data_IF_319767238756
#
_entry.id   IF_319767238756
#
_cell.length_a   1.000
_cell.length_b   1.000
_cell.length_c   1.000
_cell.angle_alpha   90.00
_cell.angle_beta   90.00
_cell.angle_gamma   90.00
#
_symmetry.space_group_name_H-M   'P 1'
#
loop_
_entity.id
_entity.type
_entity.pdbx_description
1 polymer ?
#
# COMPACT_ATOMS: atom_id res chain seq x y z
N UNK A 1 25.94 94.59 -33.41
CA UNK A 1 24.42 95.70 -34.62
C UNK A 1 24.18 94.40 -35.61
N UNK A 2 22.73 94.02 -35.17
CA UNK A 2 21.81 93.35 -36.95
C UNK A 2 22.09 92.39 -37.63
N UNK A 3 22.04 91.44 -37.52
CA UNK A 3 20.76 90.68 -38.19
C UNK A 3 20.58 90.70 -39.36
N UNK A 4 20.42 89.44 -40.62
CA UNK A 4 19.81 88.97 -41.21
C UNK A 4 20.44 87.75 -41.81
N UNK A 5 20.58 86.56 -42.29
CA UNK A 5 18.86 86.21 -43.10
C UNK A 5 19.04 84.31 -43.35
N UNK A 6 17.33 84.41 -42.98
CA UNK A 6 17.02 83.01 -43.16
C UNK A 6 17.23 82.16 -44.53
N UNK A 7 17.47 80.50 -44.44
CA UNK A 7 17.33 80.04 -45.34
C UNK A 7 16.38 78.49 -44.77
N UNK A 8 15.74 77.77 -45.81
CA UNK A 8 14.71 76.34 -45.23
C UNK A 8 15.18 75.20 -45.47
N UNK A 9 14.96 74.13 -44.30
CA UNK A 9 14.56 72.92 -44.73
C UNK A 9 15.98 71.79 -44.81
N UNK A 10 16.04 71.07 -43.82
CA UNK A 10 16.07 69.36 -44.73
C UNK A 10 15.47 68.79 -43.48
N UNK A 11 15.10 67.61 -43.74
CA UNK A 11 14.82 66.61 -42.71
C UNK A 11 15.57 65.93 -42.04
N UNK A 12 15.74 65.43 -41.22
CA UNK A 12 15.68 64.07 -40.94
C UNK A 12 14.96 63.47 -39.30
N UNK A 13 13.91 63.04 -39.43
CA UNK A 13 13.11 61.62 -39.10
C UNK A 13 14.15 60.92 -38.17
N UNK A 14 14.72 61.03 -37.07
CA UNK A 14 14.85 59.60 -36.64
C UNK A 14 13.59 59.30 -35.97
N UNK A 15 12.89 58.23 -36.80
CA UNK A 15 11.94 57.12 -36.03
C UNK A 15 12.77 55.87 -35.71
N UNK A 16 12.21 54.87 -35.13
CA UNK A 16 12.92 54.10 -33.67
C UNK A 16 13.77 53.77 -33.95
N UNK A 17 15.11 53.51 -33.44
CA UNK A 17 16.11 52.12 -33.21
C UNK A 17 15.16 50.71 -33.00
N UNK A 18 14.92 50.21 -33.62
CA UNK A 18 14.33 48.32 -33.40
C UNK A 18 15.18 48.03 -32.41
N UNK A 19 14.77 48.14 -31.05
CA UNK A 19 15.89 47.10 -30.33
C UNK A 19 15.44 45.74 -30.53
N UNK A 20 16.71 45.10 -31.62
CA UNK A 20 16.60 43.44 -31.80
C UNK A 20 16.59 42.95 -30.63
N UNK A 21 15.95 42.67 -29.32
CA UNK A 21 16.04 41.94 -28.26
C UNK A 21 16.71 40.76 -29.04
N UNK A 22 17.64 39.98 -28.98
CA UNK A 22 18.54 39.19 -29.60
C UNK A 22 17.38 38.09 -28.09
N UNK A 23 16.81 36.58 -28.83
CA UNK A 23 16.36 36.12 -28.14
C UNK A 23 17.12 35.36 -27.97
N UNK A 24 17.94 35.20 -26.82
CA UNK A 24 19.29 34.27 -26.61
C UNK A 24 18.29 33.15 -25.84
N UNK A 25 18.77 32.41 -26.46
CA UNK A 25 18.36 30.67 -26.54
C UNK A 25 18.48 30.36 -25.19
N UNK A 26 17.53 30.30 -24.29
CA UNK A 26 18.04 29.67 -23.11
C UNK A 26 18.56 28.46 -23.04
N UNK A 27 19.58 28.40 -22.55
CA UNK A 27 20.51 27.22 -22.20
C UNK A 27 19.91 25.89 -21.24
N UNK A 28 19.09 24.96 -21.16
CA UNK A 28 18.17 23.77 -20.76
C UNK A 28 19.54 23.68 -19.68
N UNK A 29 19.27 23.92 -17.96
CA UNK A 29 20.06 23.35 -16.88
C UNK A 29 20.07 21.98 -17.04
N UNK A 30 20.45 21.36 -17.77
CA UNK A 30 20.41 19.58 -17.45
C UNK A 30 20.55 19.13 -15.80
N UNK A 31 21.87 19.63 -15.29
CA UNK A 31 21.84 19.57 -14.07
C UNK A 31 19.87 19.33 -13.01
N UNK A 32 19.34 20.39 -13.21
CA UNK A 32 18.36 20.67 -12.99
C UNK A 32 17.08 19.89 -13.24
N UNK A 33 17.29 19.40 -14.32
CA UNK A 33 15.82 18.64 -14.99
C UNK A 33 16.43 17.38 -14.17
N UNK A 34 17.64 16.99 -14.32
CA UNK A 34 18.19 15.35 -13.52
C UNK A 34 17.58 15.66 -11.77
N UNK A 35 17.67 16.37 -11.58
CA UNK A 35 17.41 16.67 -10.09
C UNK A 35 15.75 16.61 -10.06
N UNK A 36 15.04 17.32 -10.93
CA UNK A 36 13.77 17.17 -10.53
C UNK A 36 13.79 15.97 -11.27
N UNK A 37 14.23 15.09 -11.73
CA UNK A 37 13.70 13.58 -12.29
C UNK A 37 14.07 13.03 -10.86
N UNK A 38 15.56 13.15 -10.48
CA UNK A 38 15.85 11.91 -9.39
C UNK A 38 15.08 12.06 -7.92
N UNK A 39 15.20 13.03 -7.52
CA UNK A 39 14.66 13.57 -6.25
C UNK A 39 13.37 13.21 -5.61
N UNK A 40 12.52 13.70 -6.72
CA UNK A 40 11.33 12.95 -6.11
C UNK A 40 10.84 11.61 -6.40
N UNK A 41 11.43 11.15 -7.10
CA UNK A 41 11.27 9.19 -7.78
C UNK A 41 12.42 9.19 -6.45
N UNK A 42 13.08 8.93 -6.08
CA UNK A 42 14.01 8.44 -4.96
C UNK A 42 13.45 8.76 -3.35
N UNK A 43 12.54 9.90 -3.29
CA UNK A 43 12.16 10.27 -2.01
C UNK A 43 10.76 9.33 -2.19
N UNK A 44 9.89 9.50 -3.04
CA UNK A 44 9.36 8.46 -3.25
C UNK A 44 9.31 6.66 -3.29
N UNK A 45 10.18 6.47 -3.78
CA UNK A 45 10.68 4.94 -3.66
C UNK A 45 11.18 4.95 -2.60
N UNK A 46 11.63 4.93 -1.74
CA UNK A 46 12.29 5.02 -0.45
C UNK A 46 11.41 5.34 0.80
N UNK A 47 10.18 6.48 0.46
CA UNK A 47 9.21 6.51 1.87
C UNK A 47 8.37 5.41 1.48
N UNK A 48 8.05 4.65 -0.02
CA UNK A 48 7.29 3.84 -0.10
C UNK A 48 7.48 2.47 0.54
N UNK A 49 8.93 2.16 0.28
CA UNK A 49 9.47 0.93 0.67
C UNK A 49 9.11 1.03 2.17
N UNK A 50 9.96 2.20 2.96
CA UNK A 50 9.77 1.80 4.38
C UNK A 50 8.33 1.97 4.78
N UNK A 51 7.25 2.18 4.52
CA UNK A 51 6.17 1.95 5.00
C UNK A 51 5.04 0.74 4.61
N UNK A 52 5.87 0.13 3.51
CA UNK A 52 5.46 -1.20 3.01
C UNK A 52 6.22 -2.24 3.58
N UNK A 53 7.47 -2.10 3.65
CA UNK A 53 8.13 -3.73 4.15
C UNK A 53 8.28 -3.66 5.89
N UNK A 54 8.93 -4.79 5.83
CA UNK A 54 8.90 -5.33 7.38
C UNK A 54 9.17 -4.27 8.76
N UNK A 55 10.09 -2.37 7.97
CA UNK A 55 10.47 -1.84 9.55
C UNK A 55 8.98 -0.76 9.64
N UNK A 56 7.85 -1.02 9.24
CA UNK A 56 6.95 -0.71 9.65
C UNK A 56 6.16 -1.38 10.07
N UNK A 57 6.09 -2.81 10.46
CA UNK A 57 5.96 -3.80 11.19
C UNK A 57 6.93 -3.83 12.36
N UNK A 58 8.07 -4.01 12.31
CA UNK A 58 8.70 -4.30 13.81
C UNK A 58 8.52 -2.90 14.45
N UNK A 59 9.12 -1.61 13.84
CA UNK A 59 9.23 -0.47 14.46
C UNK A 59 8.51 0.81 14.03
N UNK A 60 6.96 0.88 14.26
CA UNK A 60 6.35 1.47 13.52
C UNK A 60 6.75 3.44 13.65
N UNK A 61 7.27 3.50 14.81
CA UNK A 61 8.01 4.84 15.64
C UNK A 61 9.03 5.63 14.54
N UNK A 62 10.65 4.54 14.32
CA UNK A 62 11.08 4.80 13.24
C UNK A 62 10.52 5.21 11.79
N UNK A 63 9.73 4.04 11.26
CA UNK A 63 9.05 4.27 9.99
C UNK A 63 8.41 5.70 10.35
N UNK A 64 7.76 6.64 11.27
CA UNK A 64 6.74 7.30 11.26
C UNK A 64 8.09 8.43 11.23
N UNK A 65 9.09 8.49 12.02
CA UNK A 65 10.45 9.00 12.33
C UNK A 65 11.26 9.34 10.76
N UNK A 66 11.04 8.13 9.97
CA UNK A 66 11.15 8.60 8.43
C UNK A 66 11.00 9.14 7.66
N UNK A 67 9.60 8.88 7.60
CA UNK A 67 8.65 9.45 6.66
C UNK A 67 8.45 11.24 7.22
N UNK A 68 8.38 11.70 8.66
CA UNK A 68 8.87 12.91 9.12
C UNK A 68 10.42 13.85 8.52
N UNK A 69 11.07 13.02 8.63
CA UNK A 69 12.64 13.15 7.83
C UNK A 69 12.27 13.47 6.45
N UNK A 70 11.58 12.49 5.46
CA UNK A 70 11.41 12.90 4.42
C UNK A 70 10.39 14.10 4.25
N UNK A 71 9.85 14.48 5.30
CA UNK A 71 9.43 15.83 5.04
C UNK A 71 10.02 16.92 4.97
N UNK A 72 10.48 16.34 5.58
CA UNK A 72 11.87 17.67 6.36
C UNK A 72 12.91 18.09 5.16
N UNK A 73 12.76 17.26 3.97
CA UNK A 73 13.62 17.35 2.54
C UNK A 73 12.80 18.27 1.80
N UNK A 74 11.01 18.19 1.49
CA UNK A 74 10.17 18.81 1.03
C UNK A 74 9.95 19.86 1.57
N UNK A 75 10.17 20.55 3.10
CA UNK A 75 10.15 21.50 3.56
C UNK A 75 11.56 22.44 2.98
N UNK A 76 13.32 21.82 2.98
CA UNK A 76 14.21 22.49 2.72
C UNK A 76 14.07 22.69 1.18
N UNK A 77 13.47 21.86 -0.18
CA UNK A 77 12.95 22.28 -0.90
C UNK A 77 12.04 23.70 -1.21
N UNK A 78 11.41 23.61 -0.64
CA UNK A 78 9.94 24.74 -0.26
C UNK A 78 10.92 26.16 0.25
N UNK A 79 12.21 25.66 1.42
CA UNK A 79 12.80 26.95 1.51
C UNK A 79 13.47 27.78 0.28
N UNK A 80 14.57 26.36 -0.85
CA UNK A 80 15.35 27.06 -1.84
C UNK A 80 14.23 27.69 -2.77
N UNK A 81 13.47 27.01 -3.05
CA UNK A 81 11.82 27.78 -4.13
C UNK A 81 11.55 29.41 -3.14
N UNK A 82 11.52 29.39 -2.36
CA UNK A 82 11.26 31.13 -1.87
C UNK A 82 12.27 31.97 -1.59
N UNK A 83 13.37 31.47 -0.96
CA UNK A 83 14.72 32.36 -1.55
C UNK A 83 14.98 32.40 -2.53
N UNK A 84 14.89 31.82 -3.75
CA UNK A 84 15.34 32.20 -5.18
C UNK A 84 14.16 33.10 -5.49
N UNK A 85 12.57 32.78 -5.18
CA UNK A 85 11.69 34.15 -5.10
C UNK A 85 11.96 35.05 -4.79
N UNK A 86 12.60 35.46 -3.87
CA UNK A 86 12.75 36.50 -2.91
C UNK A 86 14.01 37.20 -3.37
N UNK A 87 14.85 36.55 -3.92
CA UNK A 87 16.49 36.83 -4.50
C UNK A 87 16.00 37.78 -5.61
N UNK A 88 14.63 37.39 -6.49
CA UNK A 88 14.65 38.06 -8.05
C UNK A 88 14.18 39.49 -7.64
N UNK A 89 13.17 39.56 -6.65
CA UNK A 89 12.98 41.15 -6.13
C UNK A 89 14.14 41.89 -6.23
N UNK A 90 15.26 41.73 -5.72
CA UNK A 90 16.60 42.53 -5.49
C UNK A 90 17.12 43.03 -6.87
N UNK A 91 17.45 44.01 -6.57
CA UNK A 91 17.73 44.93 -7.90
C UNK A 91 18.94 44.68 -8.74
N UNK A 92 19.89 43.92 -8.32
CA UNK A 92 21.36 43.08 -8.45
C UNK A 92 21.18 41.92 -8.64
N UNK A 93 19.91 41.28 -9.39
CA UNK A 93 19.44 40.16 -9.39
C UNK A 93 19.89 39.22 -10.79
N UNK A 94 20.72 38.36 -10.40
CA UNK A 94 20.94 37.45 -11.59
C UNK A 94 19.84 37.23 -12.45
N UNK A 95 19.91 36.17 -13.90
CA UNK A 95 18.84 36.21 -14.24
C UNK A 95 18.25 34.69 -14.24
N UNK A 96 18.64 34.22 -13.41
CA UNK A 96 18.45 32.93 -12.67
C UNK A 96 16.94 32.73 -12.21
N UNK A 97 16.20 32.25 -13.35
CA UNK A 97 14.39 31.87 -13.40
C UNK A 97 14.39 30.64 -11.94
N UNK A 98 13.26 31.10 -11.36
CA UNK A 98 13.17 30.27 -9.88
C UNK A 98 12.44 28.92 -10.32
N UNK A 99 11.71 28.49 -11.80
CA UNK A 99 11.04 27.77 -12.10
C UNK A 99 11.25 26.51 -11.80
N UNK A 100 12.39 25.83 -11.78
CA UNK A 100 13.01 24.74 -11.28
C UNK A 100 12.96 24.41 -9.97
N UNK A 101 12.85 25.25 -9.09
CA UNK A 101 12.91 24.88 -7.63
C UNK A 101 11.48 24.77 -7.50
N UNK A 102 10.54 25.83 -7.61
CA UNK A 102 9.50 25.61 -7.45
C UNK A 102 8.72 24.08 -8.19
N UNK A 103 8.77 23.98 -9.37
CA UNK A 103 8.91 22.62 -9.84
C UNK A 103 9.43 21.11 -9.04
N UNK A 104 10.75 21.78 -8.39
CA UNK A 104 11.14 20.36 -7.50
C UNK A 104 9.89 20.34 -6.32
N UNK A 105 9.74 21.30 -5.70
CA UNK A 105 9.15 21.51 -4.55
C UNK A 105 7.86 20.94 -4.76
N UNK A 106 6.94 21.44 -5.66
CA UNK A 106 5.54 20.48 -5.77
C UNK A 106 5.42 18.94 -6.05
N UNK A 107 6.74 18.87 -7.21
CA UNK A 107 6.71 17.49 -7.50
C UNK A 107 6.97 16.31 -6.34
N UNK A 108 8.05 17.49 -4.86
CA UNK A 108 8.01 16.52 -4.38
C UNK A 108 7.17 16.45 -3.14
N UNK A 109 6.93 17.17 -2.60
CA UNK A 109 5.27 17.41 -1.69
C UNK A 109 4.33 16.07 -2.60
N UNK A 110 4.11 16.23 -3.68
CA UNK A 110 3.18 15.00 -4.28
C UNK A 110 4.10 13.66 -4.11
N UNK A 111 5.00 13.27 -4.40
CA UNK A 111 5.57 12.36 -4.33
C UNK A 111 5.85 11.70 -3.09
N UNK A 112 6.00 12.68 -1.48
CA UNK A 112 5.52 12.44 -0.39
C UNK A 112 4.42 11.66 -0.23
N UNK A 113 3.28 12.73 -0.72
CA UNK A 113 1.49 12.50 -0.52
C UNK A 113 1.35 11.23 -1.07
N UNK A 114 1.39 11.02 -2.16
CA UNK A 114 1.50 9.57 -2.63
C UNK A 114 2.21 8.41 -2.10
N UNK A 115 3.36 8.58 -1.70
CA UNK A 115 4.29 7.23 -1.00
C UNK A 115 3.54 7.06 0.24
N UNK A 116 3.18 8.06 1.25
CA UNK A 116 2.16 7.58 2.31
C UNK A 116 0.97 7.01 1.86
N UNK A 117 0.26 7.59 1.02
CA UNK A 117 -0.99 7.07 0.63
C UNK A 117 -1.00 5.43 0.18
N UNK A 118 0.19 5.19 -0.80
CA UNK A 118 -0.14 3.76 -1.46
C UNK A 118 1.02 2.93 -0.51
N UNK A 119 2.07 3.37 0.32
CA UNK A 119 2.35 2.67 1.24
C UNK A 119 1.71 1.65 2.34
N UNK A 120 0.92 2.63 2.86
CA UNK A 120 -0.02 2.43 4.31
C UNK A 120 -0.99 1.30 3.29
N UNK A 121 -1.46 1.87 2.35
CA UNK A 121 -2.57 0.66 1.55
C UNK A 121 -1.83 -0.49 1.02
N UNK A 122 -0.83 -0.32 0.78
CA UNK A 122 0.35 -1.65 0.25
C UNK A 122 0.31 -2.62 1.82
N UNK A 123 0.68 -1.52 2.75
CA UNK A 123 1.05 -2.22 3.92
C UNK A 123 -0.23 -3.12 4.68
N UNK A 124 -1.30 -2.51 4.60
CA UNK A 124 -2.66 -3.08 5.51
C UNK A 124 -2.99 -3.95 4.43
N UNK A 125 -2.98 -3.85 3.30
CA UNK A 125 -4.31 -4.86 2.22
C UNK A 125 -3.25 -6.01 2.41
N UNK A 126 -1.68 -5.94 1.98
CA UNK A 126 -1.09 -7.07 1.35
C UNK A 126 0.17 -7.52 2.48
N UNK A 127 1.12 -7.14 2.98
CA UNK A 127 2.19 -7.25 3.92
C UNK A 127 2.12 -7.31 5.39
N UNK A 128 0.96 -6.54 5.78
CA UNK A 128 0.83 -6.58 7.36
C UNK A 128 -0.05 -8.27 7.53
N UNK A 129 -0.83 -8.91 7.01
CA UNK A 129 -1.37 -10.23 7.18
C UNK A 129 -0.17 -11.39 6.73
N UNK A 130 0.38 -10.90 5.88
CA UNK A 130 1.87 -11.89 5.58
C UNK A 130 2.77 -11.84 7.27
N UNK A 131 3.00 -10.56 7.42
CA UNK A 131 3.46 -10.75 8.57
C UNK A 131 3.32 -11.22 10.20
N UNK A 132 1.73 -11.20 10.28
CA UNK A 132 1.27 -11.63 11.55
C UNK A 132 0.90 -13.25 11.49
N UNK A 133 1.00 -13.64 10.60
CA UNK A 133 0.74 -14.84 10.32
C UNK A 133 2.13 -15.91 10.90
N UNK A 134 3.68 -14.74 10.01
CA UNK A 134 4.97 -15.38 10.03
C UNK A 134 5.52 -15.31 11.38
N UNK A 135 4.78 -14.20 12.59
CA UNK A 135 5.43 -13.86 14.04
C UNK A 135 4.47 -15.13 14.42
N UNK A 136 3.76 -16.17 13.76
CA UNK A 136 3.31 -17.07 14.54
C UNK A 136 3.84 -18.74 14.14
N UNK A 137 3.90 -19.55 15.09
CA UNK A 137 4.25 -21.01 15.02
C UNK A 137 3.39 -21.42 14.13
N UNK A 138 4.05 -22.85 13.64
CA UNK A 138 3.48 -23.48 12.50
C UNK A 138 3.55 -24.84 13.01
N UNK A 139 2.32 -25.55 12.87
CA UNK A 139 2.34 -27.01 13.85
C UNK A 139 1.83 -27.77 12.72
N UNK A 140 2.42 -29.24 12.63
CA UNK A 140 2.49 -30.26 11.84
C UNK A 140 1.53 -31.24 12.76
N UNK A 141 0.87 -32.18 11.40
CA UNK A 141 0.10 -33.22 11.82
C UNK A 141 -0.51 -33.13 13.55
N UNK A 142 -1.47 -31.92 13.55
CA UNK A 142 -2.46 -31.50 14.25
C UNK A 142 -3.31 -32.32 14.52
N UNK A 143 -3.79 -33.21 15.85
CA UNK A 143 -5.36 -33.95 15.71
C UNK A 143 -6.06 -33.38 16.62
N UNK A 144 -7.34 -32.77 15.85
CA UNK A 144 -8.02 -32.12 16.44
C UNK A 144 -8.78 -33.32 17.61
N UNK A 145 -9.02 -34.39 17.82
CA UNK A 145 -9.14 -35.22 18.71
C UNK A 145 -8.31 -35.25 20.07
N UNK A 146 -6.85 -35.18 20.08
CA UNK A 146 -6.50 -34.95 21.15
C UNK A 146 -5.53 -33.32 21.99
N UNK A 147 -5.43 -32.90 21.09
CA UNK A 147 -5.17 -31.63 20.90
C UNK A 147 -6.13 -30.55 21.00
N UNK A 148 -5.47 -29.44 21.66
CA UNK A 148 -6.45 -28.71 22.26
C UNK A 148 -6.35 -27.46 22.29
N UNK A 149 -7.21 -26.19 21.93
CA UNK A 149 -7.02 -24.73 21.32
C UNK A 149 -6.48 -23.92 21.87
N UNK A 150 -6.52 -24.47 23.81
CA UNK A 150 -5.38 -23.70 24.78
C UNK A 150 -3.99 -24.08 24.41
N UNK A 151 -3.66 -25.24 24.02
CA UNK A 151 -2.31 -25.26 23.37
C UNK A 151 -1.75 -24.48 21.91
N UNK A 152 -2.70 -24.35 21.40
CA UNK A 152 -2.13 -24.21 20.35
C UNK A 152 -2.93 -22.76 20.10
N UNK A 153 -2.68 -21.73 20.68
CA UNK A 153 -2.98 -20.20 20.80
C UNK A 153 -1.86 -19.19 20.38
N UNK A 154 -1.23 -19.64 19.39
CA UNK A 154 -0.05 -18.91 19.15
C UNK A 154 0.30 -19.53 17.36
N UNK A 155 -0.97 -20.57 17.37
CA UNK A 155 -0.65 -21.24 15.92
C UNK A 155 -1.47 -20.23 14.58
N UNK A 156 0.01 -20.25 13.84
CA UNK A 156 -0.34 -19.47 12.51
C UNK A 156 -0.70 -20.09 11.28
N UNK A 157 -0.42 -21.35 11.30
CA UNK A 157 -0.64 -22.02 10.61
C UNK A 157 -0.62 -23.68 10.65
N UNK A 158 -1.69 -24.85 10.37
CA UNK A 158 -1.80 -25.66 10.89
C UNK A 158 -1.95 -26.66 9.76
N UNK A 159 -0.93 -27.90 9.99
CA UNK A 159 -1.52 -29.01 9.20
C UNK A 159 -1.60 -30.14 9.74
N UNK A 160 -3.31 -30.06 9.97
CA UNK A 160 -3.37 -31.46 10.62
C UNK A 160 -3.42 -32.82 9.70
N UNK A 161 -3.79 -33.71 11.04
CA UNK A 161 -3.94 -35.38 10.30
C UNK A 161 -4.51 -35.29 9.01
N UNK A 162 -4.28 -36.63 8.24
CA UNK A 162 -4.97 -36.82 6.87
C UNK A 162 -6.03 -37.43 7.06
N UNK A 163 -6.55 -37.64 8.43
CA UNK A 163 -8.07 -38.16 8.85
C UNK A 163 -8.90 -36.90 8.97
N UNK A 164 -8.14 -35.93 9.40
CA UNK A 164 -8.93 -34.82 9.08
C UNK A 164 -9.96 -34.29 8.53
N UNK A 165 -10.76 -34.39 8.64
CA UNK A 165 -12.36 -33.29 8.08
C UNK A 165 -12.92 -32.93 8.68
N UNK A 166 -13.96 -32.24 7.56
CA UNK A 166 -14.64 -30.77 8.11
C UNK A 166 -16.10 -31.26 7.90
N UNK A 167 -16.53 -31.53 9.68
CA UNK A 167 -17.96 -31.92 9.72
C UNK A 167 -19.02 -30.84 9.23
N UNK A 168 -19.66 -30.93 7.99
CA UNK A 168 -20.86 -30.07 7.79
C UNK A 168 -21.95 -30.13 7.95
N UNK A 169 -22.36 -31.30 8.75
CA UNK A 169 -23.51 -31.55 9.54
C UNK A 169 -23.66 -30.87 10.55
N UNK A 170 -22.14 -30.00 11.26
CA UNK A 170 -22.60 -28.95 12.47
C UNK A 170 -21.97 -27.57 12.21
N UNK A 171 -22.15 -27.33 10.77
CA UNK A 171 -21.95 -25.88 10.36
C UNK A 171 -23.21 -25.26 10.37
N UNK A 172 -22.63 -23.73 10.93
CA UNK A 172 -23.62 -22.78 11.28
C UNK A 172 -23.18 -21.72 10.76
N UNK A 173 -24.13 -20.91 10.61
CA UNK A 173 -23.99 -19.26 10.00
C UNK A 173 -24.63 -18.09 11.06
N UNK A 174 -23.95 -16.97 11.04
CA UNK A 174 -24.39 -15.52 11.80
C UNK A 174 -24.75 -14.73 10.82
N UNK A 175 -25.26 -13.92 10.49
CA UNK A 175 -25.02 -12.93 9.93
C UNK A 175 -25.87 -10.96 9.98
N UNK A 176 -24.14 -10.45 10.49
CA UNK A 176 -24.19 -9.44 10.88
C UNK A 176 -23.44 -8.29 9.39
N UNK A 177 -24.31 -7.70 8.24
CA UNK A 177 -24.36 -7.14 7.37
C UNK A 177 -23.26 -8.42 6.47
N UNK A 178 -22.35 -8.83 6.62
CA UNK A 178 -21.88 -10.13 5.95
C UNK A 178 -22.59 -11.23 6.43
N UNK A 179 -22.42 -12.62 5.66
CA UNK A 179 -22.86 -14.04 6.42
C UNK A 179 -21.40 -14.46 6.81
N UNK A 180 -21.13 -14.55 8.43
CA UNK A 180 -20.25 -15.67 8.87
C UNK A 180 -20.40 -17.06 8.60
N UNK A 181 -19.64 -17.75 8.15
CA UNK A 181 -19.92 -19.06 8.08
C UNK A 181 -18.71 -20.02 9.15
N UNK A 182 -18.99 -20.89 10.10
CA UNK A 182 -18.17 -21.57 11.10
C UNK A 182 -18.62 -23.10 10.71
N UNK A 183 -17.53 -24.23 10.19
CA UNK A 183 -17.99 -25.34 10.18
C UNK A 183 -16.54 -26.16 11.24
N UNK A 184 -16.90 -26.94 12.31
CA UNK A 184 -15.67 -27.58 12.83
C UNK A 184 -15.06 -28.64 12.44
N UNK A 185 -13.70 -28.33 12.34
CA UNK A 185 -12.75 -29.67 12.22
C UNK A 185 -13.16 -30.93 13.26
N UNK A 186 -13.32 -32.04 12.42
CA UNK A 186 -13.18 -33.38 13.20
C UNK A 186 -12.27 -34.03 12.73
N UNK A 187 -12.29 -35.85 13.23
CA UNK A 187 -11.28 -36.78 12.54
C UNK A 187 -12.69 -37.46 12.10
N UNK A 188 -12.19 -38.30 10.35
CA UNK A 188 -12.71 -39.77 10.12
C UNK A 188 -12.63 -40.54 10.43
N UNK A 189 -13.42 -41.47 10.88
CA UNK A 189 -12.82 -42.52 12.20
C UNK A 189 -13.66 -43.80 11.24
N UNK A 190 -12.84 -44.50 10.39
CA UNK A 190 -12.84 -45.68 9.31
C UNK A 190 -14.56 -45.79 9.06
N UNK A 191 -15.62 -46.39 10.19
CA UNK A 191 -16.80 -46.54 9.86
C UNK A 191 -17.70 -45.27 9.36
N UNK A 192 -17.51 -43.90 10.59
CA UNK A 192 -18.32 -42.93 10.58
C UNK A 192 -17.78 -41.86 10.00
N UNK A 193 -18.03 -41.03 9.01
CA UNK A 193 -17.67 -39.92 8.44
C UNK A 193 -17.20 -38.97 9.31
N UNK A 194 -17.53 -38.39 10.51
CA UNK A 194 -17.47 -37.64 11.29
C UNK A 194 -17.18 -38.44 13.19
N UNK A 195 -16.06 -38.03 13.72
CA UNK A 195 -15.75 -39.07 15.15
C UNK A 195 -16.46 -37.69 15.93
N UNK A 196 -17.60 -38.68 17.22
CA UNK A 196 -17.72 -37.10 17.89
C UNK A 196 -16.53 -36.44 18.86
N UNK A 197 -16.77 -35.60 18.77
CA UNK A 197 -15.29 -34.82 20.08
C UNK A 197 -16.12 -34.45 21.19
N UNK A 198 -15.02 -34.54 22.11
CA UNK A 198 -15.44 -34.00 23.68
C UNK A 198 -15.79 -32.25 23.53
N UNK A 199 -14.70 -31.49 22.82
CA UNK A 199 -14.33 -30.30 22.30
C UNK A 199 -14.51 -29.80 21.17
N UNK A 200 -14.50 -29.06 21.21
CA UNK A 200 -14.27 -28.84 19.00
C UNK A 200 -13.98 -26.91 19.19
N UNK A 201 -12.44 -27.57 19.31
CA UNK A 201 -11.80 -26.22 19.58
C UNK A 201 -11.10 -25.70 17.88
N UNK A 202 -11.50 -26.14 16.97
CA UNK A 202 -10.97 -26.11 15.68
C UNK A 202 -11.71 -25.88 14.47
N UNK A 203 -12.20 -24.72 14.26
CA UNK A 203 -13.28 -24.21 13.11
C UNK A 203 -12.62 -23.54 11.96
N UNK A 204 -12.98 -24.23 10.63
CA UNK A 204 -12.82 -23.73 9.81
C UNK A 204 -14.15 -23.02 9.63
N UNK A 205 -13.51 -21.55 8.85
CA UNK A 205 -14.15 -19.79 8.76
C UNK A 205 -13.92 -19.47 7.80
N UNK A 206 -15.51 -18.48 6.92
CA UNK A 206 -15.41 -17.98 6.00
C UNK A 206 -16.20 -16.79 5.50
N UNK A 207 -16.43 -16.19 5.18
CA UNK A 207 -17.19 -15.19 5.02
C UNK A 207 -18.37 -15.54 3.63
N UNK A 208 -19.42 -15.10 3.50
CA UNK A 208 -20.72 -14.63 2.23
C UNK A 208 -20.08 -16.30 1.61
N UNK A 209 -19.70 -17.64 2.07
CA UNK A 209 -19.78 -18.37 1.72
C UNK A 209 -20.71 -19.51 2.19
N UNK A 210 -21.78 -19.42 2.73
CA UNK A 210 -22.84 -20.34 2.96
C UNK A 210 -24.13 -19.92 2.57
N UNK A 211 -24.94 -21.41 3.00
CA UNK A 211 -26.38 -21.11 2.67
C UNK A 211 -27.51 -20.69 3.89
N UNK A 212 -28.45 -19.97 3.52
CA UNK A 212 -29.69 -19.84 4.23
C UNK A 212 -29.81 -20.66 5.60
N UNK A 213 -29.66 -21.95 4.91
CA UNK A 213 -29.41 -23.39 5.68
C UNK A 213 -28.61 -23.62 6.79
N UNK A 214 -27.58 -23.19 6.35
CA UNK A 214 -26.38 -23.20 7.34
C UNK A 214 -25.23 -24.42 6.72
N UNK A 215 -26.07 -24.43 4.59
CA UNK A 215 -24.48 -25.74 4.36
C UNK A 215 -23.01 -24.72 4.25
N UNK A 216 -21.87 -24.84 4.23
CA UNK A 216 -20.57 -24.71 4.46
C UNK A 216 -19.67 -24.87 3.17
N UNK A 217 -19.38 -23.86 2.12
CA UNK A 217 -18.87 -23.75 1.16
C UNK A 217 -17.07 -23.29 1.18
N UNK A 218 -16.60 -22.80 1.65
CA UNK A 218 -16.11 -22.15 2.54
C UNK A 218 -14.27 -22.79 2.07
N UNK A 219 -13.72 -21.65 1.33
CA UNK A 219 -12.64 -22.44 1.13
C UNK A 219 -12.21 -23.70 0.09
N UNK A 220 -11.29 -24.68 0.67
CA UNK A 220 -11.55 -26.11 -0.32
C UNK A 220 -12.04 -27.17 0.20
N UNK A 221 -12.91 -26.31 0.83
CA UNK A 221 -13.96 -27.86 1.21
C UNK A 221 -14.26 -29.37 0.54
N UNK A 222 -14.50 -29.18 -0.12
CA UNK A 222 -14.76 -30.34 -1.29
C UNK A 222 -13.27 -30.65 -1.70
N UNK A 223 -12.36 -30.56 -1.58
CA UNK A 223 -10.84 -31.09 -2.13
C UNK A 223 -10.57 -32.09 -0.88
N UNK A 224 -10.61 -33.56 -1.46
CA UNK A 224 -10.14 -34.61 -0.12
C UNK A 224 -8.61 -34.04 0.19
N UNK A 225 -7.79 -33.39 -0.19
CA UNK A 225 -6.50 -33.22 0.10
C UNK A 225 -6.29 -31.73 0.55
N UNK A 226 -6.84 -31.57 1.20
CA UNK A 226 -7.47 -30.11 2.02
C UNK A 226 -7.36 -30.61 3.36
N UNK A 227 -6.41 -30.59 3.98
CA UNK A 227 -6.22 -30.75 5.75
C UNK A 227 -5.19 -29.53 6.40
N UNK A 228 -5.25 -28.39 6.10
CA UNK A 228 -4.28 -27.54 6.47
C UNK A 228 -5.28 -25.90 6.45
N UNK A 229 -4.73 -25.04 7.28
CA UNK A 229 -5.42 -24.02 8.33
C UNK A 229 -4.48 -23.31 7.90
N UNK A 230 -5.37 -21.85 7.50
CA UNK A 230 -4.30 -20.37 8.00
C UNK A 230 -5.28 -19.60 8.93
N UNK A 231 -4.63 -19.30 9.76
CA UNK A 231 -5.01 -18.50 11.02
C UNK A 231 -5.85 -16.92 10.46
N UNK A 232 -7.38 -16.85 10.68
CA UNK A 232 -7.81 -15.83 10.67
C UNK A 232 -7.10 -14.76 11.72
N UNK A 233 -6.67 -13.41 11.17
CA UNK A 233 -5.60 -12.66 11.56
C UNK A 233 -6.85 -11.27 11.96
N UNK A 234 -7.81 -11.46 10.95
CA UNK A 234 -8.25 -10.07 11.47
C UNK A 234 -9.56 -10.19 12.65
N UNK A 235 -9.08 -9.37 13.58
CA UNK A 235 -9.49 -9.83 14.66
C UNK A 235 -10.86 -8.62 14.99
N UNK A 236 -11.51 -7.93 14.02
CA UNK A 236 -12.61 -7.70 13.85
C UNK A 236 -13.92 -8.24 13.70
N UNK A 237 -13.50 -9.84 12.46
CA UNK A 237 -13.90 -10.44 11.97
C UNK A 237 -14.27 -11.39 13.24
N UNK A 238 -13.30 -11.89 14.03
CA UNK A 238 -12.90 -13.17 14.88
C UNK A 238 -14.42 -12.75 15.85
N UNK A 239 -14.55 -11.71 16.71
CA UNK A 239 -15.59 -11.84 17.34
C UNK A 239 -17.33 -12.15 16.70
N UNK A 240 -17.56 -12.20 15.38
CA UNK A 240 -18.21 -12.67 14.74
C UNK A 240 -18.58 -14.09 14.42
N UNK A 241 -17.48 -14.31 13.99
CA UNK A 241 -17.01 -15.38 14.25
C UNK A 241 -17.02 -16.95 15.68
N UNK A 242 -17.21 -15.71 17.06
CA UNK A 242 -17.26 -16.37 17.97
C UNK A 242 -18.98 -16.10 18.34
N UNK A 243 -19.49 -15.47 17.57
CA UNK A 243 -20.94 -15.55 18.18
C UNK A 243 -21.98 -16.76 17.29
N UNK A 244 -21.36 -17.13 15.69
CA UNK A 244 -21.62 -17.92 15.08
C UNK A 244 -20.96 -19.58 15.44
N UNK A 245 -20.03 -19.94 16.17
CA UNK A 245 -20.28 -20.89 16.98
C UNK A 245 -20.85 -21.05 18.25
N UNK A 246 -20.92 -19.84 18.73
CA UNK A 246 -22.17 -20.36 20.02
C UNK A 246 -23.57 -20.40 19.30
N UNK A 247 -23.69 -20.17 18.49
CA UNK A 247 -24.92 -20.46 17.87
C UNK A 247 -24.54 -22.42 17.15
N UNK A 248 -23.91 -22.80 17.15
CA UNK A 248 -23.43 -24.11 16.42
C UNK A 248 -23.33 -24.83 17.62
N UNK A 249 -22.94 -24.28 19.16
CA UNK A 249 -22.80 -24.80 20.43
C UNK A 249 -24.08 -25.14 21.33
N UNK A 250 -25.08 -24.62 20.90
CA UNK A 250 -26.31 -24.50 21.29
C UNK A 250 -27.17 -25.55 20.25
N UNK A 251 -27.12 -25.33 19.09
CA UNK A 251 -28.34 -26.27 17.74
C UNK A 251 -27.87 -27.39 18.34
N UNK A 252 -26.06 -27.72 18.40
CA UNK A 252 -25.45 -29.22 17.98
C UNK A 252 -25.32 -29.71 19.22
N UNK A 253 -25.45 -28.90 20.48
CA UNK A 253 -25.08 -29.18 21.79
C UNK A 253 -23.61 -29.37 21.96
N UNK A 254 -22.92 -28.94 20.88
CA UNK A 254 -21.05 -29.01 21.28
C UNK A 254 -20.36 -28.42 22.01
N UNK A 255 -19.28 -28.32 22.16
CA UNK A 255 -18.63 -27.20 23.44
C UNK A 255 -17.48 -27.11 22.72
N UNK A 256 -17.15 -25.82 23.12
CA UNK A 256 -15.61 -25.29 22.37
C UNK A 256 -15.20 -24.55 23.41
N UNK A 257 -14.29 -24.82 23.72
CA UNK A 257 -14.02 -23.97 25.00
C UNK A 257 -12.95 -22.84 24.73
N UNK A 258 -11.66 -23.25 23.61
CA UNK A 258 -10.94 -22.33 23.00
C UNK A 258 -11.09 -22.00 21.51
N UNK A 259 -12.28 -21.48 20.89
CA UNK A 259 -12.29 -21.72 19.55
C UNK A 259 -11.24 -20.63 18.87
N UNK A 260 -10.34 -21.61 18.20
CA UNK A 260 -9.11 -21.24 16.67
C UNK A 260 -10.31 -20.76 15.84
N UNK A 261 -9.99 -20.14 14.83
CA UNK A 261 -10.43 -19.54 13.94
C UNK A 261 -9.21 -19.83 12.38
N UNK A 262 -9.93 -20.88 11.29
CA UNK A 262 -8.95 -21.35 10.32
C UNK A 262 -9.57 -21.21 9.27
N UNK A 263 -8.84 -20.30 8.11
CA UNK A 263 -9.58 -20.34 6.22
C UNK A 263 -8.91 -22.49 6.09
N UNK A 264 -9.71 -23.01 6.07
CA UNK A 264 -9.53 -24.48 5.42
C UNK A 264 -9.21 -24.72 4.00
N UNK A 265 -7.98 -24.84 3.40
CA UNK A 265 -7.03 -25.05 2.14
C UNK A 265 -6.14 -25.96 2.34
N UNK A 266 -5.82 -26.25 0.99
CA UNK A 266 -5.04 -27.49 0.61
C UNK A 266 -3.49 -26.75 1.25
N UNK A 267 -2.97 -25.54 0.75
CA UNK A 267 -1.51 -25.18 0.97
C UNK A 267 -1.76 -23.83 1.89
N UNK A 268 -1.03 -23.64 2.81
CA UNK A 268 -0.93 -22.52 3.86
C UNK A 268 0.23 -21.66 2.72
N UNK A 269 1.19 -22.21 2.78
CA UNK A 269 2.19 -21.39 2.06
C UNK A 269 2.13 -20.70 1.28
N UNK A 270 1.54 -21.32 0.02
CA UNK A 270 0.68 -21.04 -1.15
C UNK A 270 0.10 -19.39 -0.85
N UNK A 271 -0.94 -19.50 -0.10
CA UNK A 271 -1.54 -18.49 0.58
C UNK A 271 -0.98 -17.23 0.48
N UNK A 272 0.07 -17.89 1.73
CA UNK A 272 1.47 -16.34 2.23
C UNK A 272 1.72 -16.07 1.10
N UNK A 273 2.74 -17.03 0.32
CA UNK A 273 3.24 -16.18 -0.76
C UNK A 273 2.68 -15.21 -1.30
N UNK A 274 1.59 -15.72 -1.85
CA UNK A 274 0.83 -14.87 -2.50
C UNK A 274 0.70 -13.11 -1.93
N UNK A 275 0.43 -13.23 -0.73
CA UNK A 275 0.03 -12.02 -0.04
C UNK A 275 1.39 -11.19 -0.06
N UNK A 276 2.45 -12.09 -0.15
CA UNK A 276 4.16 -11.48 -0.22
C UNK A 276 4.38 -11.16 -1.69
N UNK A 277 3.73 -11.85 -2.51
CA UNK A 277 4.10 -11.40 -4.05
C UNK A 277 3.35 -10.50 -4.76
N UNK A 278 2.41 -9.84 -4.04
CA UNK A 278 1.06 -8.87 -4.26
C UNK A 278 1.74 -8.00 -3.92
N UNK A 279 2.52 -7.93 -2.59
CA UNK A 279 2.96 -6.71 -1.76
C UNK A 279 3.90 -6.56 -3.00
N UNK A 280 5.29 -6.94 -3.12
CA UNK A 280 6.35 -6.81 -3.88
C UNK A 280 6.09 -6.27 -5.11
N UNK A 281 4.63 -6.82 -5.67
CA UNK A 281 4.37 -6.28 -7.54
C UNK A 281 3.66 -4.67 -7.11
N UNK A 282 3.04 -4.90 -6.11
CA UNK A 282 2.22 -3.46 -5.75
C UNK A 282 3.47 -2.30 -5.74
N UNK A 283 4.56 -2.34 -5.02
CA UNK A 283 5.86 -2.17 -4.75
C UNK A 283 6.64 -1.22 -6.10
N UNK A 284 6.70 -2.38 -6.88
CA UNK A 284 7.07 -2.45 -8.19
C UNK A 284 6.62 -1.95 -9.37
N UNK A 285 5.27 -1.73 -9.43
CA UNK A 285 4.53 -1.27 -10.22
C UNK A 285 4.51 0.07 -9.69
N UNK A 286 4.31 0.70 -8.15
CA UNK A 286 4.25 1.86 -7.94
C UNK A 286 5.15 2.94 -8.13
N UNK A 287 6.65 2.16 -8.37
CA UNK A 287 7.82 2.63 -8.06
C UNK A 287 8.01 3.06 -9.71
N UNK A 288 7.87 2.27 -10.48
CA UNK A 288 7.65 2.47 -12.09
C UNK A 288 6.73 3.77 -12.62
N UNK A 289 6.01 3.32 -12.14
CA UNK A 289 4.33 4.15 -12.77
C UNK A 289 4.99 5.81 -12.18
N UNK A 290 5.28 5.88 -10.91
CA UNK A 290 5.77 7.37 -10.71
C UNK A 290 6.71 7.77 -10.82
N UNK A 291 8.39 6.77 -11.62
CA UNK A 291 9.24 7.54 -12.73
C UNK A 291 8.68 7.52 -13.91
N UNK A 292 7.84 6.99 -14.38
CA UNK A 292 7.19 7.34 -16.02
C UNK A 292 6.02 9.30 -15.75
N UNK A 293 5.72 8.84 -14.50
CA UNK A 293 4.97 10.13 -14.40
C UNK A 293 5.81 11.41 -14.34
N UNK A 294 6.55 10.94 -13.27
CA UNK A 294 8.07 12.27 -13.00
C UNK A 294 8.77 12.55 -14.35
N UNK A 295 8.90 11.70 -15.04
CA UNK A 295 9.96 12.10 -16.07
C UNK A 295 8.47 12.74 -17.56
N UNK A 296 7.43 12.15 -17.43
CA UNK A 296 6.38 12.99 -18.22
C UNK A 296 6.32 14.46 -18.08
N UNK A 297 6.24 14.61 -16.34
CA UNK A 297 6.02 15.89 -16.01
C UNK A 297 7.33 16.92 -16.36
N UNK A 298 8.49 16.26 -16.18
CA UNK A 298 9.46 16.85 -16.51
C UNK A 298 10.16 17.36 -17.99
N UNK A 299 9.38 16.53 -18.58
CA UNK A 299 8.96 16.60 -20.07
C UNK A 299 8.61 18.11 -20.51
N UNK A 300 6.93 18.01 -20.18
CA UNK A 300 6.13 18.75 -20.24
C UNK A 300 6.81 20.28 -19.60
N UNK A 301 7.60 20.03 -18.43
CA UNK A 301 7.51 21.19 -17.84
C UNK A 301 9.33 22.27 -18.53
N UNK A 302 10.16 21.05 -19.36
CA UNK A 302 10.93 21.67 -20.15
C UNK A 302 10.77 22.05 -21.19
N UNK A 303 9.30 21.68 -22.13
CA UNK A 303 9.13 22.23 -22.66
C UNK A 303 8.32 23.82 -23.00
N UNK A 304 7.33 23.36 -21.67
CA UNK A 304 7.26 24.84 -21.29
C UNK A 304 8.13 25.85 -21.11
N UNK A 305 8.92 25.54 -20.18
CA UNK A 305 10.44 26.98 -19.98
C UNK A 305 10.91 26.68 -21.65
N UNK A 306 11.42 26.37 -21.96
CA UNK A 306 11.65 26.09 -24.04
C UNK A 306 10.60 27.49 -24.53
N UNK A 307 9.61 27.22 -24.59
CA UNK A 307 8.19 27.93 -24.90
C UNK A 307 8.21 29.53 -24.72
N UNK A 308 8.52 29.69 -23.53
CA UNK A 308 8.11 30.91 -22.64
C UNK A 308 9.61 31.48 -22.43
N UNK A 309 10.79 31.25 -23.16
CA UNK A 309 11.89 31.68 -23.56
C UNK A 309 11.82 32.73 -25.02
N UNK A 310 10.94 31.88 -25.80
CA UNK A 310 10.80 32.72 -26.85
C UNK A 310 9.83 33.79 -26.84
N UNK A 311 8.98 34.08 -26.11
CA UNK A 311 7.76 34.89 -26.02
C UNK A 311 8.54 36.20 -25.20
#
# INVERSE_FOLDING_TARGET
MATMFNRRLWLCTKAPAGAFVHSQRRRLNIVAMAMALFVPWVLFSTLYAVLSFSLHYTEPTTTYGIVGVGFLVVLLSAFFAVDAVRRKELPDGSRRQPSWYIFICVTSLLAWVLAVGAGETNFVENLQPFYDVLNLNTYQSVDPSKMRGQQLMDAGRIIFVKEATLDLSKAMSFKNLDRYCVAPVTMSSGNESHATLANYDFWAVGTNCCTDTGEFHCGDFHNPHAHAGLRLMRDEQRAFFRLAVQQAEAAHSVKAIHPLFFTWMQDPVVELNSYQDEGFKYYTVGMFSHFVLQLFLVLCAALAFSKMGTL
#
